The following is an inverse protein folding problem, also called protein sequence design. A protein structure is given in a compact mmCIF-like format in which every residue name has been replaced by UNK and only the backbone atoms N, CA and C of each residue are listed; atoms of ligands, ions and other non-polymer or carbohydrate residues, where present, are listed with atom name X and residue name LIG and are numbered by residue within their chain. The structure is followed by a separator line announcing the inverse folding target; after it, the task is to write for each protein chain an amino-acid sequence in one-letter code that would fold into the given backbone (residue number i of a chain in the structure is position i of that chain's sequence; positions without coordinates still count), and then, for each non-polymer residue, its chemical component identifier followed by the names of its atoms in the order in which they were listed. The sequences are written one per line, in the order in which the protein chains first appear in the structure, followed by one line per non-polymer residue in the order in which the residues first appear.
data_IF_797963843603
#
_entry.id   IF_797963843603
#
_cell.length_a   1.000
_cell.length_b   1.000
_cell.length_c   1.000
_cell.angle_alpha   90.00
_cell.angle_beta   90.00
_cell.angle_gamma   90.00
#
_symmetry.space_group_name_H-M   'P 1'
#
loop_
_entity.id
_entity.type
_entity.pdbx_description
1 polymer ?
#
# COMPACT_ATOMS: atom_id res chain seq x y z
N UNK A 1 25.40 0.81 13.86
CA UNK A 1 24.59 0.45 12.63
C UNK A 1 23.55 1.18 12.39
N UNK A 2 23.51 1.89 11.63
CA UNK A 2 22.23 2.97 11.21
C UNK A 2 21.50 1.92 10.34
N UNK A 3 20.07 1.63 10.73
CA UNK A 3 18.77 1.06 10.30
C UNK A 3 19.01 1.50 8.94
N UNK A 4 19.04 0.84 7.90
CA UNK A 4 19.45 0.75 6.70
C UNK A 4 17.91 0.79 6.21
N UNK A 5 17.56 2.15 5.95
CA UNK A 5 16.53 2.72 5.18
C UNK A 5 16.13 1.54 4.62
N UNK A 6 15.13 0.78 4.16
CA UNK A 6 14.94 -0.56 3.63
C UNK A 6 14.78 0.39 1.80
N UNK A 7 15.95 -0.13 1.49
CA UNK A 7 16.45 0.36 -0.29
C UNK A 7 15.43 -0.17 -1.33
N UNK A 8 14.32 0.82 -1.02
CA UNK A 8 12.97 1.50 -1.36
C UNK A 8 12.93 0.56 -2.51
N UNK A 9 12.25 -0.82 -2.69
CA UNK A 9 12.24 -1.56 -3.56
C UNK A 9 12.35 -1.00 -5.07
N UNK A 10 12.39 -1.65 -5.69
CA UNK A 10 12.86 -0.75 -7.12
C UNK A 10 11.50 -1.37 -7.96
N UNK A 11 10.73 -0.23 -8.14
CA UNK A 11 8.89 -0.35 -8.95
C UNK A 11 8.28 0.20 -7.86
N UNK A 12 8.51 0.98 -6.86
CA UNK A 12 7.91 1.53 -6.01
C UNK A 12 6.32 2.41 -7.11
N UNK A 13 5.35 2.57 -6.73
CA UNK A 13 4.63 3.09 -7.88
C UNK A 13 4.55 4.34 -7.42
N UNK A 14 4.82 5.17 -8.63
CA UNK A 14 4.59 7.28 -8.66
C UNK A 14 3.67 7.69 -7.55
N UNK A 15 2.49 7.05 -7.46
CA UNK A 15 1.34 7.60 -6.69
C UNK A 15 1.42 7.03 -5.21
N UNK A 16 2.07 6.93 -4.77
CA UNK A 16 2.67 6.58 -3.48
C UNK A 16 3.38 8.33 -2.83
N UNK A 17 3.61 8.72 -3.68
CA UNK A 17 4.00 9.86 -2.96
C UNK A 17 2.20 10.93 -2.45
N UNK A 18 1.36 10.86 -3.25
CA UNK A 18 -0.09 11.15 -3.03
C UNK A 18 -0.54 10.77 -1.60
N UNK A 19 -0.16 9.41 -1.26
CA UNK A 19 -0.57 9.14 -0.21
C UNK A 19 0.69 9.92 0.89
N UNK A 20 1.97 9.37 0.82
CA UNK A 20 2.80 10.23 1.68
C UNK A 20 2.99 11.42 2.37
N UNK A 21 1.74 12.53 1.25
CA UNK A 21 1.94 13.96 1.85
C UNK A 21 0.92 14.24 2.85
N UNK A 22 -0.21 12.81 2.91
CA UNK A 22 -1.48 13.39 3.53
C UNK A 22 -2.04 12.38 5.05
N UNK A 23 -1.14 10.96 4.76
CA UNK A 23 -1.02 9.67 5.11
C UNK A 23 0.02 9.08 5.45
N UNK A 24 1.72 9.99 5.74
CA UNK A 24 2.65 9.23 6.00
C UNK A 24 2.99 8.09 6.30
N UNK A 25 1.93 7.47 7.60
CA UNK A 25 2.30 6.59 8.35
C UNK A 25 1.75 5.24 7.11
N UNK A 26 0.77 4.96 6.45
CA UNK A 26 0.33 4.73 5.08
C UNK A 26 1.22 4.20 4.16
N UNK A 27 1.76 5.16 3.55
CA UNK A 27 2.81 5.21 2.87
C UNK A 27 4.27 4.54 3.06
N UNK A 28 4.66 4.54 4.48
CA UNK A 28 5.63 3.75 4.97
C UNK A 28 5.22 2.51 5.89
N UNK A 29 3.74 2.24 5.77
CA UNK A 29 3.65 0.91 5.31
C UNK A 29 3.35 -0.05 3.94
N UNK A 30 3.29 0.86 3.10
CA UNK A 30 3.02 0.47 1.50
C UNK A 30 4.54 0.15 1.14
N UNK A 31 5.04 0.93 1.75
CA UNK A 31 6.70 0.89 1.12
C UNK A 31 7.39 -0.47 1.82
N UNK A 32 7.32 -0.57 2.80
CA UNK A 32 7.64 -1.85 3.87
C UNK A 32 7.14 -3.16 3.83
N UNK A 33 6.10 -2.99 2.70
CA UNK A 33 5.62 -4.55 3.01
C UNK A 33 5.25 -4.20 0.83
N UNK A 34 6.07 -3.46 0.39
CA UNK A 34 5.87 -3.95 -1.16
C UNK A 34 6.41 -4.86 -1.67
N UNK A 35 5.71 -5.79 -2.87
CA UNK A 35 6.10 -7.22 -2.79
C UNK A 35 5.81 -8.14 -1.82
N UNK A 36 5.02 -7.98 -0.68
CA UNK A 36 4.54 -9.10 -0.25
C UNK A 36 2.94 -9.18 -0.18
N UNK A 37 2.38 -10.10 0.42
CA UNK A 37 1.34 -10.33 0.16
C UNK A 37 0.39 -9.75 0.98
N UNK A 38 0.99 -9.46 2.23
CA UNK A 38 0.76 -8.96 3.13
C UNK A 38 -0.01 -7.42 2.67
N UNK A 39 0.41 -7.04 1.96
CA UNK A 39 0.28 -5.40 1.38
C UNK A 39 -0.83 -5.68 0.71
N UNK A 40 -1.20 -6.88 -0.11
CA UNK A 40 -2.67 -6.90 -0.91
C UNK A 40 -3.82 -7.18 0.27
N UNK A 41 -3.10 -7.52 1.19
CA UNK A 41 -4.56 -7.60 2.37
C UNK A 41 -4.65 -6.42 3.64
N UNK A 42 -3.60 -5.75 3.49
CA UNK A 42 -3.75 -4.50 4.02
C UNK A 42 -4.28 -3.41 3.55
N UNK A 43 -3.84 -3.14 2.01
CA UNK A 43 -4.86 -2.36 1.25
C UNK A 43 -6.38 -2.90 0.93
N UNK A 44 -6.55 -4.10 0.82
CA UNK A 44 -7.86 -4.34 1.11
C UNK A 44 -8.53 -3.87 2.25
N UNK A 45 -7.87 -4.24 2.91
CA UNK A 45 -9.01 -3.87 4.36
C UNK A 45 -8.69 -2.42 4.23
N UNK A 46 -8.02 -1.38 4.34
CA UNK A 46 -8.50 -0.44 4.54
C UNK A 46 -9.07 0.87 3.23
N UNK A 47 -9.00 0.06 2.07
CA UNK A 47 -9.92 0.46 1.23
C UNK A 47 -11.73 0.31 1.55
N UNK A 48 -11.65 -0.97 1.93
CA UNK A 48 -12.82 -1.63 2.32
C UNK A 48 -13.41 -1.01 3.61
N UNK A 49 -12.84 -0.33 4.27
CA UNK A 49 -13.27 -0.74 6.00
C UNK A 49 -14.04 0.25 5.98
N UNK A 50 -15.46 0.20 6.08
CA UNK A 50 -16.71 1.00 6.55
C UNK A 50 -17.09 1.26 7.33
N UNK A 51 -15.90 1.06 8.71
CA UNK A 51 -15.63 1.14 10.19
C UNK A 51 -16.44 2.28 10.46
N UNK A 52 -17.24 2.68 10.47
CA UNK A 52 -18.35 3.78 10.90
C UNK A 52 -18.28 4.96 11.47
N UNK A 53 -16.82 5.67 11.63
CA UNK A 53 -16.40 6.48 12.18
C UNK A 53 -15.03 7.39 11.57
N UNK A 54 -14.96 6.93 10.64
CA UNK A 54 -13.92 7.29 9.59
C UNK A 54 -14.34 8.44 8.76
N UNK A 55 -13.54 9.81 8.26
CA UNK A 55 -14.32 10.43 7.15
C UNK A 55 -14.02 9.69 6.19
N UNK A 56 -13.40 8.69 5.86
CA UNK A 56 -12.76 7.96 4.30
C UNK A 56 -11.46 8.92 4.31
N UNK A 57 -10.89 8.22 3.17
CA UNK A 57 -9.72 8.87 2.25
C UNK A 57 -10.39 9.86 1.72
N UNK A 58 -9.44 11.14 1.33
CA UNK A 58 -9.50 12.13 0.14
C UNK A 58 -9.86 11.58 -1.33
N UNK A 59 -10.20 11.85 -2.37
CA UNK A 59 -10.53 10.66 -3.56
C UNK A 59 -8.95 11.18 -3.97
N UNK A 60 -8.20 11.46 -4.19
CA UNK A 60 -6.80 11.91 -4.69
C UNK A 60 -5.78 10.26 -3.95
N UNK A 61 -6.52 10.50 -2.91
CA UNK A 61 -5.35 9.64 -1.91
C UNK A 61 -6.55 8.05 -2.20
N UNK A 62 -7.47 8.23 -2.07
CA UNK A 62 -8.17 6.94 -2.89
C UNK A 62 -8.05 6.19 -3.61
N UNK A 63 -7.82 7.27 -4.50
CA UNK A 63 -7.94 6.85 -6.36
C UNK A 63 -5.94 6.55 -6.26
N UNK A 64 -5.63 7.13 -5.39
CA UNK A 64 -3.69 6.51 -5.01
C UNK A 64 -4.14 4.97 -4.82
N UNK A 65 -4.28 4.86 -4.04
CA UNK A 65 -4.47 3.19 -3.12
C UNK A 65 -4.97 2.06 -3.73
N UNK A 66 -6.03 2.98 -4.82
CA UNK A 66 -6.75 1.53 -5.70
C UNK A 66 -5.91 1.44 -6.57
N UNK A 67 -5.02 2.50 -7.21
CA UNK A 67 -3.89 2.03 -8.27
C UNK A 67 -3.26 1.25 -8.00
N UNK A 68 -2.47 1.74 -6.87
CA UNK A 68 -1.34 0.93 -5.65
C UNK A 68 -2.01 -0.55 -5.48
N UNK A 69 -3.15 -0.79 -5.41
CA UNK A 69 -3.47 -2.59 -4.96
C UNK A 69 -3.84 -2.99 -6.38
N UNK A 70 -4.28 -1.99 -6.90
CA UNK A 70 -4.28 -3.22 -8.57
C UNK A 70 -3.15 -3.27 -9.26
N UNK A 71 -2.08 -2.65 -9.30
CA UNK A 71 -0.45 -2.51 -9.68
C UNK A 71 -0.03 -3.88 -8.51
N UNK A 72 -0.26 -3.89 -7.62
CA UNK A 72 0.22 -4.85 -6.30
C UNK A 72 -0.48 -6.24 -7.01
N UNK A 73 -1.67 -6.04 -7.38
CA UNK A 73 -2.25 -7.47 -7.64
C UNK A 73 -1.88 -8.20 -9.10
N UNK A 74 -1.44 -7.38 -9.57
CA UNK A 74 -0.72 -7.96 -11.12
C UNK A 74 0.82 -8.33 -10.56
N UNK A 75 1.10 -8.18 -9.63
CA UNK A 75 2.99 -8.92 -9.07
C UNK A 75 2.62 -9.77 -8.04
N UNK A 76 1.45 -9.92 -7.01
CA UNK A 76 1.31 -10.39 -5.94
C UNK A 76 0.01 -10.39 -5.54
N UNK A 77 -1.06 -11.44 -6.12
CA UNK A 77 -2.13 -11.73 -5.96
C UNK A 77 -2.76 -11.71 -4.35
N UNK A 78 -3.56 -11.44 -3.82
CA UNK A 78 -3.64 -11.40 -2.20
C UNK A 78 -4.31 -13.31 -1.81
N UNK A 79 -4.72 -14.09 -2.71
CA UNK A 79 -4.56 -15.84 -3.29
C UNK A 79 -2.86 -16.43 -3.29
N UNK A 80 -1.88 -15.41 -3.02
CA UNK A 80 -0.77 -16.25 -3.91
C UNK A 80 -0.61 -17.17 -2.45
N UNK A 81 -0.66 -18.23 -2.78
CA UNK A 81 0.19 -19.52 -2.00
C UNK A 81 1.22 -19.99 -2.51
N UNK A 82 2.24 -19.73 -3.51
CA UNK A 82 3.19 -20.07 -3.80
C UNK A 82 4.75 -19.89 -2.42
N UNK A 83 5.63 -20.64 -3.02
CA UNK A 83 6.66 -20.60 -2.15
C UNK A 83 7.25 -18.77 -2.19
N UNK A 84 7.99 -18.17 -1.05
CA UNK A 84 8.18 -17.17 -0.91
C UNK A 84 10.15 -16.81 -1.66
#
# INVERSE_FOLDING_TARGET
KAPIAPAMPAGLPSHLYIIWEQFPRIGEKISLMWGYVELQKYLSNIILDDRGDRDGFPKPVLDALVEIHRRHAEMVPEDYTGPI
#
